data_IF_862965151215
#
_entry.id   IF_862965151215
#
_cell.length_a   1.000
_cell.length_b   1.000
_cell.length_c   1.000
_cell.angle_alpha   90.00
_cell.angle_beta   90.00
_cell.angle_gamma   90.00
#
_symmetry.space_group_name_H-M   'P 1'
#
loop_
_entity.id
_entity.type
_entity.pdbx_description
1 polymer ?
#
# COMPACT_ATOMS: atom_id res chain seq x y z
N UNK A 1 -10.20 25.45 50.89
CA UNK A 1 -8.91 24.67 50.14
C UNK A 1 -9.40 22.99 49.43
N UNK A 2 -10.69 22.37 50.30
CA UNK A 2 -10.84 21.33 49.00
C UNK A 2 -11.76 21.86 47.83
N UNK A 3 -12.28 22.31 47.77
CA UNK A 3 -12.89 23.08 46.48
C UNK A 3 -11.97 23.49 45.12
N UNK A 4 -10.87 23.82 45.59
CA UNK A 4 -9.58 24.22 44.43
C UNK A 4 -9.05 22.81 44.29
N UNK A 5 -8.75 22.03 45.30
CA UNK A 5 -8.23 20.83 44.92
C UNK A 5 -8.46 20.04 44.06
N UNK A 6 -9.94 19.56 44.40
CA UNK A 6 -11.06 19.39 43.83
C UNK A 6 -11.18 19.66 42.10
N UNK A 7 -11.23 20.62 42.27
CA UNK A 7 -11.02 21.61 40.68
C UNK A 7 -9.79 20.94 40.15
N UNK A 8 -8.55 21.49 40.21
CA UNK A 8 -7.47 20.82 40.15
C UNK A 8 -7.38 19.41 39.41
N UNK A 9 -7.65 18.26 40.31
CA UNK A 9 -7.67 16.98 39.95
C UNK A 9 -8.45 17.21 38.52
N UNK A 10 -10.25 17.12 38.64
CA UNK A 10 -10.97 17.12 37.47
C UNK A 10 -10.19 18.27 36.19
N UNK A 11 -9.61 18.92 36.15
CA UNK A 11 -8.78 19.76 34.95
C UNK A 11 -7.75 18.44 34.91
N UNK A 12 -6.98 18.01 35.65
CA UNK A 12 -6.04 16.98 35.30
C UNK A 12 -6.30 15.70 34.61
N UNK A 13 -7.61 15.38 34.81
CA UNK A 13 -8.57 13.58 34.37
C UNK A 13 -8.50 14.51 32.63
N UNK A 14 -9.37 15.61 32.85
CA UNK A 14 -9.73 15.92 31.13
C UNK A 14 -8.53 15.86 30.37
N UNK A 15 -7.09 16.58 30.76
CA UNK A 15 -6.27 16.45 30.09
C UNK A 15 -5.90 14.66 29.70
N UNK A 16 -5.59 14.21 30.35
CA UNK A 16 -5.14 12.79 30.38
C UNK A 16 -6.33 12.39 29.39
N UNK A 17 -7.36 12.01 29.71
CA UNK A 17 -8.39 11.66 28.95
C UNK A 17 -8.14 12.12 27.24
N UNK A 18 -8.32 13.35 27.19
CA UNK A 18 -8.05 13.78 25.80
C UNK A 18 -6.74 13.53 25.36
N UNK A 19 -5.51 13.52 25.43
CA UNK A 19 -4.29 13.04 25.62
C UNK A 19 -4.43 11.09 25.53
N UNK A 20 -4.75 10.50 25.88
CA UNK A 20 -4.66 9.09 25.54
C UNK A 20 -5.96 8.84 23.92
N UNK A 21 -7.06 9.31 23.93
CA UNK A 21 -8.00 9.51 22.98
C UNK A 21 -7.00 10.12 21.41
N UNK A 22 -5.95 11.23 21.76
CA UNK A 22 -5.10 11.46 20.58
C UNK A 22 -4.34 10.54 20.49
N UNK A 23 -3.66 10.21 21.18
CA UNK A 23 -2.39 9.28 20.88
C UNK A 23 -2.74 8.18 20.60
N UNK A 24 -4.34 7.46 20.52
CA UNK A 24 -4.87 6.37 20.23
C UNK A 24 -4.76 6.47 18.54
N UNK A 25 -5.39 7.51 18.50
CA UNK A 25 -5.54 8.01 16.71
C UNK A 25 -4.28 8.02 16.19
N UNK A 26 -3.39 8.75 16.47
CA UNK A 26 -1.92 8.92 16.01
C UNK A 26 -1.50 7.28 15.78
N UNK A 27 -1.32 6.37 16.72
CA UNK A 27 -1.01 5.21 16.62
C UNK A 27 -1.43 4.59 15.20
N UNK A 28 -2.79 4.38 15.12
CA UNK A 28 -3.51 3.88 14.12
C UNK A 28 -3.49 4.26 12.51
N UNK A 29 -3.33 6.07 12.64
CA UNK A 29 -2.66 6.75 11.52
C UNK A 29 -1.56 6.60 11.06
N UNK A 30 -0.76 6.12 11.92
CA UNK A 30 0.71 5.80 11.64
C UNK A 30 1.32 4.11 11.30
N UNK A 31 0.20 3.53 11.89
CA UNK A 31 0.29 1.84 11.45
C UNK A 31 -0.11 1.98 10.00
N UNK A 32 -1.53 2.47 9.98
CA UNK A 32 -1.80 2.83 8.33
C UNK A 32 -0.94 3.48 7.15
N UNK A 33 -0.61 4.39 7.41
CA UNK A 33 0.89 4.92 6.83
C UNK A 33 2.21 4.21 6.46
N UNK A 34 2.44 3.48 7.62
CA UNK A 34 3.42 2.35 7.11
C UNK A 34 2.84 1.37 6.31
N UNK A 35 1.98 0.86 6.20
CA UNK A 35 1.12 -0.13 5.84
C UNK A 35 1.08 0.08 4.28
N UNK A 36 0.70 1.40 3.91
CA UNK A 36 1.18 2.11 2.42
C UNK A 36 2.05 2.05 2.12
N UNK A 37 3.17 2.74 2.86
CA UNK A 37 4.53 3.09 2.50
C UNK A 37 4.92 1.17 1.73
N UNK A 38 4.97 0.46 2.71
CA UNK A 38 4.95 -1.52 2.84
C UNK A 38 4.71 -1.60 1.27
N UNK A 39 3.37 -1.70 0.92
CA UNK A 39 2.18 -1.77 -0.44
C UNK A 39 2.95 -0.92 -1.72
N UNK A 40 3.26 0.04 -1.11
CA UNK A 40 4.12 1.10 -2.59
C UNK A 40 5.33 0.43 -2.59
N UNK A 41 6.56 0.25 -1.49
CA UNK A 41 7.06 -0.19 -2.05
C UNK A 41 7.44 -2.07 -2.49
N UNK A 42 6.38 -2.71 -2.15
CA UNK A 42 6.00 -4.29 -3.38
C UNK A 42 5.45 -3.74 -4.58
N UNK A 43 4.66 -2.57 -4.61
CA UNK A 43 4.37 -2.44 -6.01
C UNK A 43 5.76 -2.24 -6.93
N UNK A 44 6.41 -0.95 -6.43
CA UNK A 44 7.50 -1.38 -7.10
C UNK A 44 8.50 -2.31 -7.50
N UNK A 45 8.61 -3.12 -6.31
CA UNK A 45 9.61 -4.35 -6.41
C UNK A 45 8.86 -5.24 -8.34
N UNK A 46 7.68 -5.34 -7.57
CA UNK A 46 6.79 -5.97 -8.90
C UNK A 46 7.19 -5.14 -9.80
N UNK A 47 6.89 -4.17 -10.16
CA UNK A 47 7.09 -3.64 -11.49
C UNK A 47 8.25 -3.50 -12.40
N UNK A 48 9.49 -3.01 -11.58
CA UNK A 48 10.83 -3.51 -12.09
C UNK A 48 11.01 -5.17 -12.49
N UNK A 49 10.69 -5.69 -11.44
CA UNK A 49 10.69 -7.43 -11.81
C UNK A 49 10.45 -7.77 -12.98
N UNK A 50 8.75 -6.87 -13.23
CA UNK A 50 7.96 -7.07 -14.73
C UNK A 50 9.01 -6.54 -15.77
N UNK A 51 9.01 -5.17 -15.75
CA UNK A 51 10.09 -4.56 -16.64
C UNK A 51 11.50 -5.61 -17.01
N UNK A 52 12.10 -6.00 -16.09
CA UNK A 52 12.98 -7.01 -16.38
C UNK A 52 12.69 -8.32 -17.49
N UNK A 53 11.19 -8.74 -16.68
CA UNK A 53 10.93 -9.96 -17.49
C UNK A 53 10.84 -9.86 -18.79
N UNK A 54 9.75 -8.55 -19.40
CA UNK A 54 9.50 -7.75 -20.51
C UNK A 54 10.62 -7.92 -21.39
N UNK A 55 12.06 -7.30 -21.04
CA UNK A 55 13.40 -7.11 -21.67
C UNK A 55 13.85 -8.59 -21.86
N UNK A 56 13.79 -10.13 -21.18
CA UNK A 56 14.37 -11.12 -21.29
C UNK A 56 13.87 -11.39 -22.82
N UNK A 57 14.45 -12.03 -23.28
CA UNK A 57 13.82 -13.31 -24.58
C UNK A 57 13.01 -14.15 -24.36
N UNK A 58 11.61 -14.51 -24.96
CA UNK A 58 10.67 -15.61 -24.40
C UNK A 58 11.50 -16.93 -24.70
N UNK A 59 12.78 -16.90 -25.11
CA UNK A 59 13.42 -18.33 -25.25
C UNK A 59 14.20 -19.03 -23.93
N UNK A 60 14.42 -17.60 -23.13
CA UNK A 60 14.95 -17.52 -22.04
C UNK A 60 13.95 -17.44 -19.95
N UNK A 61 12.64 -17.87 -20.71
CA UNK A 61 11.24 -17.65 -20.03
C UNK A 61 11.03 -16.61 -19.89
N UNK A 62 11.18 -15.18 -20.79
CA UNK A 62 11.01 -13.71 -20.45
C UNK A 62 9.68 -13.32 -21.16
N UNK A 63 9.60 -12.20 -21.29
CA UNK A 63 8.34 -11.67 -22.04
C UNK A 63 8.85 -11.47 -23.93
N UNK A 64 10.07 -10.88 -24.31
CA UNK A 64 10.14 -11.13 -25.48
C UNK A 64 9.34 -9.73 -25.99
N UNK A 65 10.02 -8.28 -24.78
CA UNK A 65 9.18 -7.41 -25.30
C UNK A 65 8.08 -7.41 -25.59
N UNK A 66 6.53 -8.69 -24.69
CA UNK A 66 5.69 -7.72 -24.71
C UNK A 66 4.95 -8.36 -23.01
N UNK A 67 4.51 -7.55 -22.41
CA UNK A 67 3.46 -8.23 -21.57
C UNK A 67 2.10 -9.24 -21.42
N UNK A 68 1.89 -9.28 -22.69
CA UNK A 68 1.35 -10.22 -22.53
C UNK A 68 0.47 -11.51 -22.06
N UNK A 69 1.61 -11.83 -21.75
CA UNK A 69 1.42 -13.65 -21.19
C UNK A 69 2.50 -13.00 -19.65
N UNK A 70 2.21 -12.04 -19.29
CA UNK A 70 2.95 -11.49 -17.78
C UNK A 70 1.95 -12.26 -16.34
N UNK A 71 2.35 -13.29 -15.77
CA UNK A 71 2.09 -13.52 -14.01
C UNK A 71 3.33 -13.10 -13.31
N UNK A 72 2.51 -13.25 -12.08
CA UNK A 72 3.29 -13.00 -10.79
C UNK A 72 4.48 -14.39 -10.50
N UNK A 73 4.00 -15.87 -11.16
CA UNK A 73 4.73 -16.60 -11.36
C UNK A 73 5.82 -16.79 -12.17
N UNK A 74 5.67 -15.47 -13.13
CA UNK A 74 6.78 -15.52 -14.08
C UNK A 74 7.75 -14.64 -13.34
N UNK A 75 7.47 -13.82 -12.11
CA UNK A 75 8.56 -12.61 -12.03
C UNK A 75 8.68 -13.35 -10.26
N UNK A 76 8.16 -14.20 -10.00
CA UNK A 76 8.88 -15.00 -8.88
C UNK A 76 8.07 -14.41 -7.44
N UNK A 77 7.03 -14.06 -7.60
CA UNK A 77 6.43 -13.25 -6.68
C UNK A 77 5.15 -13.33 -6.51
N UNK A 78 4.76 -13.57 -5.30
CA UNK A 78 3.35 -14.57 -4.71
C UNK A 78 2.19 -12.95 -4.82
N UNK A 79 0.81 -13.45 -5.27
CA UNK A 79 -0.04 -12.54 -5.01
C UNK A 79 -0.50 -11.75 -3.87
N UNK A 80 -0.12 -12.00 -2.63
CA UNK A 80 -0.14 -12.20 -1.22
C UNK A 80 0.70 -12.34 -0.40
N UNK A 81 0.75 -11.49 0.51
CA UNK A 81 2.17 -10.99 1.47
C UNK A 81 1.01 -10.52 2.80
N UNK A 82 2.14 -10.21 3.46
CA UNK A 82 2.17 -9.56 4.75
C UNK A 82 1.52 -8.62 5.08
N UNK A 83 2.13 -7.50 3.69
CA UNK A 83 1.42 -6.03 3.40
C UNK A 83 0.55 -6.08 3.03
N UNK A 84 0.00 -6.72 2.04
CA UNK A 84 -1.25 -6.74 0.89
C UNK A 84 -1.39 -7.57 0.12
N UNK A 85 -2.62 -7.80 -0.74
CA UNK A 85 -2.73 -8.28 -1.57
C UNK A 85 -2.18 -7.81 -3.58
N UNK A 86 -1.94 -8.68 -4.00
CA UNK A 86 -2.13 -8.03 -5.42
C UNK A 86 -2.31 -8.96 -6.69
N UNK A 87 -2.55 -7.88 -7.70
CA UNK A 87 -3.14 -8.54 -8.70
C UNK A 87 -2.80 -7.44 -10.14
N UNK A 88 -2.74 -8.04 -11.25
CA UNK A 88 -2.52 -7.51 -12.21
C UNK A 88 -3.50 -7.45 -13.30
N UNK A 89 -4.10 -6.66 -13.82
CA UNK A 89 -5.12 -5.74 -14.64
C UNK A 89 -4.82 -5.10 -16.20
N UNK A 90 -5.69 -4.99 -16.98
CA UNK A 90 -5.35 -4.21 -18.50
C UNK A 90 -4.23 -4.89 -19.10
N UNK A 91 -4.33 -5.62 -18.68
CA UNK A 91 -2.69 -6.46 -19.30
C UNK A 91 -2.70 -6.60 -20.62
N UNK A 92 -1.71 -5.50 -21.41
CA UNK A 92 -1.35 -5.21 -23.29
C UNK A 92 -0.41 -6.04 -23.17
N UNK A 93 0.21 -5.61 -24.62
CA UNK A 93 1.61 -5.60 -24.75
C UNK A 93 2.75 -4.98 -24.35
N UNK A 94 2.38 -3.52 -24.04
CA UNK A 94 3.23 -2.72 -23.84
C UNK A 94 2.87 -1.99 -22.41
N UNK A 95 2.12 -2.45 -21.65
CA UNK A 95 1.38 -2.10 -20.56
C UNK A 95 0.36 -2.93 -19.60
N UNK A 96 0.57 -2.74 -18.69
CA UNK A 96 -0.58 -3.44 -17.38
C UNK A 96 -0.36 -2.65 -16.16
N UNK A 97 -1.53 -2.76 -15.42
CA UNK A 97 -1.95 -1.92 -14.29
C UNK A 97 -1.71 -3.26 -12.83
N UNK A 98 -1.15 -2.48 -12.30
CA UNK A 98 -0.87 -3.36 -10.82
C UNK A 98 -1.69 -2.72 -9.69
N UNK A 99 -2.87 -3.50 -9.17
CA UNK A 99 -3.20 -3.20 -7.45
C UNK A 99 -2.53 -4.01 -6.86
N UNK A 100 -2.75 -3.05 -5.38
CA UNK A 100 -1.83 -3.65 -4.42
C UNK A 100 -3.60 -2.97 -3.43
N UNK A 101 -3.68 -4.11 -2.36
CA UNK A 101 -4.45 -3.80 -1.36
C UNK A 101 -4.16 -4.39 -0.07
N UNK A 102 -3.89 -2.94 0.54
CA UNK A 102 -3.31 -3.20 1.91
C UNK A 102 -4.39 -4.02 2.88
N UNK A 103 -3.48 -3.88 4.17
CA UNK A 103 -4.17 -4.73 4.97
C UNK A 103 -5.07 -4.01 6.37
N UNK A 104 -4.45 -2.81 6.28
CA UNK A 104 -4.47 -1.97 7.17
C UNK A 104 -5.66 -0.86 7.02
N UNK A 105 -6.69 -0.39 7.72
CA UNK A 105 -7.68 0.73 7.44
C UNK A 105 -7.47 1.85 8.57
N UNK A 106 -6.81 3.08 7.72
CA UNK A 106 -6.50 3.81 8.35
C UNK A 106 -7.26 5.29 9.06
N UNK A 107 -8.53 5.03 8.06
CA UNK A 107 -9.51 6.27 8.53
C UNK A 107 -10.50 5.33 9.10
N UNK A 108 -10.86 4.11 9.36
CA UNK A 108 -11.76 3.42 10.27
C UNK A 108 -12.95 3.42 9.28
N UNK A 109 -13.29 3.88 7.93
CA UNK A 109 -14.26 3.71 7.24
C UNK A 109 -14.88 2.48 6.21
N UNK A 110 -13.88 1.44 6.39
CA UNK A 110 -14.19 0.11 6.12
C UNK A 110 -13.53 -0.44 4.75
N UNK A 111 -12.45 0.41 4.63
CA UNK A 111 -12.53 0.30 3.11
C UNK A 111 -10.53 0.05 3.06
N UNK A 112 -10.05 -0.72 2.67
CA UNK A 112 -8.89 -1.09 2.96
C UNK A 112 -7.73 -0.62 2.02
N UNK A 113 -6.92 0.17 1.51
CA UNK A 113 -5.66 1.13 1.33
C UNK A 113 -5.97 0.36 -0.17
N UNK A 114 -6.01 0.70 -1.19
CA UNK A 114 -6.11 0.21 -2.65
C UNK A 114 -5.10 1.11 -3.40
N UNK A 115 -4.22 0.82 -3.77
CA UNK A 115 -2.98 1.39 -4.77
C UNK A 115 -2.83 0.46 -6.12
N UNK A 116 -3.14 1.58 -7.11
CA UNK A 116 -2.87 1.23 -8.58
C UNK A 116 -1.93 1.62 -9.40
N UNK A 117 -1.18 1.15 -9.98
CA UNK A 117 0.44 1.70 -10.91
C UNK A 117 0.42 1.45 -12.30
N UNK A 118 0.11 1.72 -13.04
CA UNK A 118 0.91 1.45 -14.59
C UNK A 118 1.70 1.24 -14.50
N UNK A 119 2.52 -0.01 -15.29
CA UNK A 119 3.64 -0.48 -15.75
C UNK A 119 3.93 -0.26 -17.24
N UNK A 120 5.11 0.70 -17.59
CA UNK A 120 5.08 0.32 -19.10
C UNK A 120 7.05 -0.11 -19.17
N UNK A 121 7.34 -0.27 -20.60
CA UNK A 121 8.42 -1.40 -20.71
C UNK A 121 9.86 -0.78 -19.78
N UNK A 122 9.92 0.70 -20.18
CA UNK A 122 10.40 1.77 -19.20
C UNK A 122 10.59 2.56 -18.23
N UNK A 123 9.21 2.44 -17.79
CA UNK A 123 8.70 3.65 -17.08
C UNK A 123 7.42 2.90 -16.07
N UNK A 124 6.82 3.61 -15.53
CA UNK A 124 5.97 3.45 -14.19
C UNK A 124 4.98 4.77 -14.67
N UNK A 125 3.64 4.79 -14.28
CA UNK A 125 2.65 5.70 -14.05
C UNK A 125 3.18 6.86 -13.10
N UNK A 126 3.52 8.14 -13.42
CA UNK A 126 4.08 9.09 -12.24
C UNK A 126 3.01 9.31 -10.83
N UNK A 127 1.48 9.08 -11.29
CA UNK A 127 0.21 8.90 -10.06
C UNK A 127 -0.11 7.98 -10.01
N UNK A 128 0.33 6.83 -8.69
CA UNK A 128 -0.82 5.80 -8.28
C UNK A 128 -1.77 6.64 -8.35
N UNK A 129 -2.72 5.23 -8.53
CA UNK A 129 -4.43 5.76 -8.22
C UNK A 129 -4.72 4.92 -6.99
N UNK A 130 -5.15 5.98 -5.83
CA UNK A 130 -5.47 5.92 -4.76
C UNK A 130 -6.69 5.66 -4.51
N UNK A 131 -7.51 4.64 -3.71
CA UNK A 131 -9.49 4.84 -3.63
C UNK A 131 -9.64 4.96 -2.05
N UNK A 132 -8.41 4.68 -1.31
CA UNK A 132 -8.61 4.98 0.00
C UNK A 132 -7.68 5.29 1.10
N UNK A 133 -7.69 6.34 2.46
CA UNK A 133 -6.07 6.16 3.01
C UNK A 133 -6.88 6.30 4.55
#
# INVERSE_FOLDING_TARGET
MGQQQLLLIVLGVIIVGIAVAIGINIFNESAAQANFDAVMSDLLRIASNSQQWYMKPSSLGGGGRTFASISMANINTSPSNTNGDYSFSNITDDSFDITGIGREDGDKDGTLITVTITVYPDSISSTPAITSR
#
